data_IF_593169874509
#
_entry.id   IF_593169874509
#
_cell.length_a   1.000
_cell.length_b   1.000
_cell.length_c   1.000
_cell.angle_alpha   90.00
_cell.angle_beta   90.00
_cell.angle_gamma   90.00
#
_symmetry.space_group_name_H-M   'P 1'
#
loop_
_entity.id
_entity.type
_entity.pdbx_description
1 polymer ?
#
# COMPACT_ATOMS: atom_id res chain seq x y z
N UNK A 1 16.19 8.61 15.85
CA UNK A 1 14.56 9.78 15.63
C UNK A 1 13.91 9.58 14.59
N UNK A 2 12.75 10.03 13.99
CA UNK A 2 12.41 9.79 12.44
C UNK A 2 11.96 10.55 12.14
N UNK A 3 11.61 11.44 11.31
CA UNK A 3 10.70 12.97 10.58
C UNK A 3 10.37 12.70 9.19
N UNK A 4 9.23 13.37 9.06
CA UNK A 4 8.37 12.69 8.12
C UNK A 4 8.24 14.53 7.56
N UNK A 5 8.21 15.28 6.37
CA UNK A 5 7.53 16.02 5.39
C UNK A 5 6.48 15.77 4.67
N UNK A 6 5.24 16.04 5.19
CA UNK A 6 4.11 16.35 4.01
C UNK A 6 4.60 17.33 3.35
N UNK A 7 5.16 17.10 2.03
CA UNK A 7 4.34 18.44 0.90
C UNK A 7 3.06 18.63 0.40
N UNK A 8 2.98 20.06 0.33
CA UNK A 8 2.15 20.53 0.07
C UNK A 8 2.36 21.23 -1.36
N UNK A 9 1.34 21.50 -2.42
CA UNK A 9 2.27 22.20 -3.87
C UNK A 9 1.95 23.90 -3.02
N UNK A 10 2.79 24.29 -3.89
CA UNK A 10 2.52 25.71 -3.74
C UNK A 10 2.47 26.25 -2.42
N UNK A 11 2.89 26.01 -1.26
CA UNK A 11 2.79 26.01 0.11
C UNK A 11 4.24 26.03 0.53
N UNK A 12 4.76 24.09 0.77
CA UNK A 12 6.02 23.95 1.16
C UNK A 12 7.06 23.23 0.23
N UNK A 13 6.53 23.47 -1.04
CA UNK A 13 7.47 22.71 -2.32
C UNK A 13 8.50 23.83 -2.63
N UNK A 14 9.23 23.32 -3.87
CA UNK A 14 10.40 24.13 -4.36
C UNK A 14 11.74 24.28 -3.74
N UNK A 15 11.71 26.17 -3.31
CA UNK A 15 12.85 26.68 -2.81
C UNK A 15 12.44 26.20 -1.39
N UNK A 16 10.98 26.33 -0.51
CA UNK A 16 10.69 26.21 0.78
C UNK A 16 11.02 24.82 1.33
N UNK A 17 10.94 23.65 0.17
CA UNK A 17 11.58 21.99 0.45
C UNK A 17 12.89 22.34 0.57
N UNK A 18 13.37 23.04 -0.75
CA UNK A 18 15.17 23.29 0.45
C UNK A 18 15.66 24.14 1.36
N UNK A 19 14.95 24.75 1.49
CA UNK A 19 15.53 25.65 3.36
C UNK A 19 15.04 25.19 4.45
N UNK A 20 14.10 23.79 4.21
CA UNK A 20 13.54 22.87 5.31
C UNK A 20 14.96 21.65 5.51
N UNK A 21 15.20 21.57 3.77
CA UNK A 21 16.42 20.49 4.05
C UNK A 21 17.64 20.59 4.32
N UNK A 22 17.49 22.17 4.27
CA UNK A 22 18.67 23.05 4.69
C UNK A 22 18.89 22.94 6.52
N UNK A 23 17.77 23.36 7.04
CA UNK A 23 17.48 23.39 8.70
C UNK A 23 17.62 22.17 8.66
N UNK A 24 17.17 20.85 8.35
CA UNK A 24 17.38 20.27 8.68
C UNK A 24 18.85 19.24 8.70
N UNK A 25 19.23 19.95 8.11
CA UNK A 25 21.12 19.50 7.72
C UNK A 25 21.97 19.99 9.24
N UNK A 26 21.37 21.55 9.00
CA UNK A 26 21.84 22.41 10.25
C UNK A 26 21.63 21.99 11.85
N UNK A 27 20.31 21.78 12.33
CA UNK A 27 19.88 21.47 13.35
C UNK A 27 19.13 19.96 13.90
N UNK A 28 19.55 19.49 12.72
CA UNK A 28 19.05 17.58 12.81
C UNK A 28 19.93 16.71 12.06
N UNK A 29 21.43 16.76 12.73
CA UNK A 29 21.65 15.95 11.67
C UNK A 29 21.96 14.83 12.18
N UNK A 30 21.66 14.40 13.62
CA UNK A 30 21.39 13.17 14.20
C UNK A 30 19.92 12.20 13.96
N UNK A 31 18.94 12.99 13.26
CA UNK A 31 18.32 12.23 12.76
C UNK A 31 18.51 10.96 12.43
N UNK A 32 18.17 9.76 12.36
CA UNK A 32 17.99 8.95 11.88
C UNK A 32 17.74 8.82 10.02
N UNK A 33 16.32 9.45 9.65
CA UNK A 33 15.79 9.75 9.24
C UNK A 33 14.73 10.48 8.53
N UNK A 34 14.64 11.36 7.46
CA UNK A 34 13.65 11.93 7.18
C UNK A 34 13.04 11.04 5.53
N UNK A 35 11.50 11.37 6.28
CA UNK A 35 10.93 10.50 4.84
C UNK A 35 10.00 12.28 4.17
N UNK A 36 10.05 12.21 2.83
CA UNK A 36 9.41 13.28 1.97
C UNK A 36 7.70 12.56 1.41
N UNK A 37 6.69 12.91 1.99
CA UNK A 37 5.42 12.67 1.25
C UNK A 37 4.73 13.40 0.71
N UNK A 38 3.78 13.02 -0.11
CA UNK A 38 2.96 13.32 -0.86
C UNK A 38 1.61 13.73 -0.01
N UNK A 39 1.04 15.38 0.23
CA UNK A 39 -0.19 15.30 0.73
C UNK A 39 -1.53 14.02 0.05
N UNK A 40 -2.04 13.87 0.82
CA UNK A 40 -3.33 12.71 0.90
C UNK A 40 -4.44 13.45 1.12
N UNK A 41 -5.31 14.31 -0.25
CA UNK A 41 -6.21 15.01 -0.11
C UNK A 41 -7.88 13.62 -0.09
N UNK A 42 -8.53 13.97 0.80
CA UNK A 42 -10.10 13.45 0.73
C UNK A 42 -10.90 14.04 0.16
N UNK A 43 -12.49 13.90 -0.60
CA UNK A 43 -12.98 14.74 -0.77
C UNK A 43 -13.80 15.44 0.37
N UNK A 44 -13.33 14.97 1.44
CA UNK A 44 -14.26 15.47 2.81
C UNK A 44 -13.04 16.68 3.81
N UNK A 45 -12.02 17.09 2.61
CA UNK A 45 -10.84 18.29 2.83
C UNK A 45 -11.86 19.39 2.43
N UNK A 46 -12.10 20.66 3.85
CA UNK A 46 -12.74 21.08 2.62
C UNK A 46 -12.11 22.60 2.74
N UNK A 47 -10.63 22.72 2.42
CA UNK A 47 -9.43 23.68 2.26
C UNK A 47 -8.77 23.39 0.88
N UNK A 48 -9.25 24.66 0.00
CA UNK A 48 -9.27 24.37 -1.33
C UNK A 48 -7.43 24.49 -2.06
N UNK A 49 -6.70 24.70 -0.76
CA UNK A 49 -5.23 25.07 -0.97
C UNK A 49 -4.53 23.65 -1.16
N UNK A 50 -5.21 22.71 -0.05
CA UNK A 50 -4.65 21.68 -0.38
C UNK A 50 -5.12 20.56 -1.49
N UNK A 51 -4.36 20.81 -2.25
CA UNK A 51 -4.40 19.72 -3.69
C UNK A 51 -3.34 18.78 -3.99
N UNK A 52 -3.70 17.70 -4.75
CA UNK A 52 -2.67 16.36 -4.91
C UNK A 52 -1.83 17.39 -6.20
N UNK A 53 -0.66 16.51 -5.94
CA UNK A 53 0.77 17.41 -6.62
C UNK A 53 0.48 17.06 -8.09
N UNK A 54 0.29 17.99 -9.04
CA UNK A 54 0.64 17.20 -10.78
C UNK A 54 2.09 16.66 -10.67
N UNK A 55 1.84 15.66 -12.05
CA UNK A 55 2.98 14.70 -12.55
C UNK A 55 4.69 15.63 -12.07
N UNK A 56 4.50 16.75 -13.01
CA UNK A 56 5.79 17.71 -13.29
C UNK A 56 6.06 18.59 -11.88
N UNK A 57 5.20 18.37 -10.65
CA UNK A 57 5.29 18.87 -9.64
C UNK A 57 6.21 17.73 -8.28
N UNK A 58 5.64 16.40 -9.01
CA UNK A 58 5.90 15.25 -8.24
C UNK A 58 6.93 14.94 -8.39
N UNK A 59 7.76 15.25 -9.78
CA UNK A 59 8.84 15.06 -10.35
C UNK A 59 9.72 16.03 -9.84
N UNK A 60 9.52 17.05 -9.56
CA UNK A 60 10.38 18.59 -8.58
C UNK A 60 10.64 17.45 -7.49
N UNK A 61 9.73 17.69 -6.49
CA UNK A 61 10.20 16.91 -5.46
C UNK A 61 11.06 15.89 -5.53
N UNK A 62 10.89 14.90 -6.45
CA UNK A 62 11.95 13.70 -6.08
C UNK A 62 13.27 14.55 -6.91
N UNK A 63 13.64 15.31 -7.48
CA UNK A 63 14.54 16.18 -8.17
C UNK A 63 15.46 16.49 -6.70
N UNK A 64 14.37 17.28 -6.40
CA UNK A 64 15.23 17.86 -4.85
C UNK A 64 15.76 17.27 -3.72
N UNK A 65 15.08 16.10 -3.68
CA UNK A 65 15.25 14.84 -2.84
C UNK A 65 16.32 14.36 -3.37
N UNK A 66 16.81 14.14 -4.34
CA UNK A 66 17.86 13.68 -5.27
C UNK A 66 19.28 14.43 -4.96
N UNK A 67 18.73 15.40 -5.03
CA UNK A 67 20.17 16.44 -5.17
C UNK A 67 20.79 16.41 -3.33
N UNK A 68 19.59 16.16 -2.24
CA UNK A 68 19.88 16.58 -0.78
C UNK A 68 20.35 15.02 -0.58
N UNK A 69 20.40 13.78 -1.15
CA UNK A 69 20.72 12.98 -1.02
C UNK A 69 21.71 13.00 -0.67
N UNK A 70 22.70 13.55 -1.76
CA UNK A 70 23.89 12.92 -2.14
C UNK A 70 24.87 14.42 -1.28
N UNK A 71 23.74 15.57 -0.63
CA UNK A 71 24.15 16.84 -0.04
C UNK A 71 24.57 15.62 1.52
N UNK A 72 23.73 15.13 2.01
CA UNK A 72 23.28 14.48 2.99
C UNK A 72 24.82 13.64 3.51
N UNK A 73 24.46 12.82 2.08
CA UNK A 73 25.20 12.04 1.55
C UNK A 73 27.09 12.34 2.17
N UNK A 74 27.27 13.29 1.73
CA UNK A 74 28.27 13.96 1.63
C UNK A 74 28.99 14.54 3.17
N UNK A 75 27.90 15.04 3.61
CA UNK A 75 28.18 15.99 4.74
C UNK A 75 28.09 14.95 5.92
N UNK A 76 27.37 13.86 6.17
CA UNK A 76 26.84 13.12 7.06
C UNK A 76 27.26 11.66 7.05
N UNK A 77 27.98 11.22 5.97
CA UNK A 77 28.08 9.93 5.32
C UNK A 77 26.91 9.08 5.60
N UNK A 78 25.78 9.52 5.43
CA UNK A 78 24.29 8.71 5.10
C UNK A 78 23.28 9.56 4.23
N UNK A 79 22.83 8.34 3.73
CA UNK A 79 21.17 9.19 2.57
C UNK A 79 20.39 9.69 4.20
N UNK A 80 20.38 10.98 4.72
CA UNK A 80 19.49 10.85 5.68
C UNK A 80 17.76 11.46 5.11
N UNK A 81 17.79 11.70 3.99
CA UNK A 81 16.47 11.96 3.21
C UNK A 81 15.58 10.82 2.26
N UNK A 82 14.50 10.41 2.11
CA UNK A 82 14.21 9.45 1.10
C UNK A 82 12.51 10.05 0.53
N UNK A 83 12.54 9.83 -0.71
CA UNK A 83 11.04 10.10 -0.80
C UNK A 83 10.22 8.88 -0.79
N UNK A 84 9.21 8.79 -0.71
CA UNK A 84 7.96 7.64 -0.82
C UNK A 84 7.69 7.53 -2.02
N UNK A 85 7.84 6.07 -1.75
CA UNK A 85 7.69 5.15 -3.07
C UNK A 85 6.58 5.96 -4.21
N UNK A 86 5.17 6.45 -3.59
CA UNK A 86 3.80 7.45 -4.22
C UNK A 86 4.55 8.27 -4.88
N UNK A 87 5.65 9.36 -4.87
CA UNK A 87 6.13 10.25 -5.41
C UNK A 87 6.55 9.67 -6.97
N UNK A 88 6.94 8.31 -7.04
CA UNK A 88 7.88 7.66 -7.82
C UNK A 88 6.89 7.20 -8.68
N UNK A 89 5.71 6.80 -8.31
CA UNK A 89 4.57 6.29 -9.03
C UNK A 89 3.74 7.72 -9.68
N UNK A 90 3.20 8.71 -8.73
CA UNK A 90 2.75 10.08 -9.80
C UNK A 90 3.74 10.59 -10.55
N UNK A 91 5.09 10.44 -10.18
CA UNK A 91 5.81 11.14 -11.33
C UNK A 91 6.28 10.19 -12.50
N UNK A 92 5.79 9.01 -12.27
CA UNK A 92 6.10 8.04 -13.39
C UNK A 92 7.54 7.61 -14.06
N UNK A 93 8.34 7.56 -12.61
CA UNK A 93 9.46 7.18 -12.72
C UNK A 93 9.62 6.10 -12.19
N UNK A 94 10.82 5.04 -12.52
CA UNK A 94 11.01 3.66 -11.62
C UNK A 94 11.66 4.49 -10.31
N UNK A 95 11.15 3.01 -9.44
CA UNK A 95 11.52 3.21 -8.47
C UNK A 95 12.89 2.82 -8.14
N UNK A 96 13.49 3.80 -6.71
CA UNK A 96 15.25 3.55 -6.80
C UNK A 96 15.55 1.86 -6.24
N UNK A 97 16.62 1.60 -5.89
CA UNK A 97 17.12 0.03 -5.46
C UNK A 97 16.85 0.16 -3.99
N UNK A 98 16.79 -0.89 -3.63
CA UNK A 98 16.58 -1.17 -2.05
C UNK A 98 17.93 -0.56 -1.54
N UNK A 99 19.42 -0.48 -2.25
CA UNK A 99 20.52 0.42 -1.34
C UNK A 99 20.13 1.58 -1.61
N UNK A 100 19.78 1.75 -2.49
CA UNK A 100 19.31 3.31 -2.18
C UNK A 100 18.40 3.95 -0.90
N UNK A 101 18.01 3.31 -0.60
CA UNK A 101 16.73 3.61 0.92
C UNK A 101 18.26 3.11 2.54
N UNK A 102 19.37 3.18 1.96
CA UNK A 102 20.23 2.52 3.39
C UNK A 102 19.71 1.41 3.48
N UNK A 103 19.88 1.12 5.05
CA UNK A 103 19.63 0.52 6.06
C UNK A 103 17.93 0.89 6.85
N UNK A 104 17.41 2.17 6.09
CA UNK A 104 16.42 3.13 6.08
C UNK A 104 14.95 2.53 5.54
N UNK A 105 13.78 1.47 6.35
CA UNK A 105 12.75 0.72 6.05
C UNK A 105 11.75 1.73 6.67
N UNK A 106 11.67 3.03 6.53
CA UNK A 106 10.13 3.57 6.78
C UNK A 106 8.81 3.54 5.99
N UNK A 107 9.12 1.99 6.58
CA UNK A 107 7.51 1.24 5.67
C UNK A 107 6.08 1.68 6.03
N UNK A 108 6.12 2.78 7.05
CA UNK A 108 5.26 3.13 7.61
C UNK A 108 5.15 4.45 7.12
N UNK A 109 5.85 5.16 6.40
CA UNK A 109 5.86 6.16 5.42
C UNK A 109 5.77 6.00 4.05
N UNK A 110 5.82 4.48 3.55
CA UNK A 110 5.85 4.76 2.13
C UNK A 110 6.72 4.51 1.43
N UNK A 111 8.01 4.42 2.18
CA UNK A 111 9.24 3.93 1.83
C UNK A 111 9.90 3.04 1.21
N UNK A 112 10.39 2.26 0.67
CA UNK A 112 11.18 1.20 0.08
C UNK A 112 9.45 -0.20 -0.07
N UNK A 113 8.14 0.74 -0.16
CA UNK A 113 7.64 -0.93 0.01
C UNK A 113 7.50 -1.82 -1.79
N UNK A 114 7.54 -0.94 -2.30
CA UNK A 114 7.22 -1.71 -3.57
C UNK A 114 8.32 -2.66 -3.87
N UNK A 115 9.95 -1.99 -3.56
CA UNK A 115 10.80 -2.46 -3.99
C UNK A 115 10.97 -3.84 -3.24
N UNK A 116 10.78 -3.97 -1.62
CA UNK A 116 10.30 -5.00 -1.17
C UNK A 116 9.53 -5.89 -1.40
N UNK A 117 8.21 -5.88 -1.83
CA UNK A 117 7.52 -6.49 -2.20
C UNK A 117 7.60 -7.08 -3.46
N UNK A 118 8.29 -6.38 -4.46
CA UNK A 118 8.73 -6.89 -5.72
C UNK A 118 10.28 -8.39 -5.62
N UNK A 119 10.84 -8.10 -4.53
CA UNK A 119 12.23 -8.75 -4.06
C UNK A 119 11.62 -10.09 -3.76
N UNK A 120 10.09 -9.92 -2.68
CA UNK A 120 9.88 -11.25 -1.70
C UNK A 120 8.60 -11.88 -3.00
N UNK A 121 8.41 -11.11 -4.15
CA UNK A 121 7.21 -11.91 -5.28
C UNK A 121 7.86 -12.69 -6.41
N UNK A 122 9.35 -12.14 -6.07
CA UNK A 122 10.48 -12.66 -7.45
C UNK A 122 10.79 -13.88 -6.44
N UNK A 123 10.92 -14.18 -5.57
CA UNK A 123 11.50 -15.16 -4.21
C UNK A 123 12.82 -14.57 -4.21
N UNK A 124 13.25 -13.68 -4.13
CA UNK A 124 15.55 -13.31 -4.27
C UNK A 124 15.21 -12.98 -2.49
N UNK A 125 14.00 -13.01 -1.88
CA UNK A 125 14.01 -13.18 -0.22
C UNK A 125 12.99 -14.16 0.06
N UNK A 126 13.35 -14.96 1.40
CA UNK A 126 12.91 -15.92 2.26
C UNK A 126 12.31 -15.60 3.41
N UNK A 127 12.47 -14.23 4.03
CA UNK A 127 11.27 -13.90 4.92
C UNK A 127 10.80 -12.73 4.43
N UNK A 128 9.85 -12.85 5.08
CA UNK A 128 9.17 -10.99 4.81
C UNK A 128 9.99 -9.95 5.66
N UNK A 129 10.05 -8.57 4.74
CA UNK A 129 10.91 -7.69 5.33
C UNK A 129 10.15 -6.05 4.94
N UNK A 130 8.90 -6.15 4.39
CA UNK A 130 8.13 -5.36 4.38
C UNK A 130 7.19 -4.71 5.58
N UNK A 131 6.46 -3.78 5.32
CA UNK A 131 5.47 -3.14 6.33
C UNK A 131 4.49 -4.00 6.93
N UNK A 132 4.59 -4.73 8.30
CA UNK A 132 3.79 -5.22 9.03
C UNK A 132 2.50 -4.42 9.20
N UNK A 133 1.30 -5.10 9.19
CA UNK A 133 0.24 -4.11 8.95
C UNK A 133 -0.46 -3.16 10.21
N UNK A 134 -0.61 -1.77 9.08
CA UNK A 134 -0.43 -0.82 10.11
C UNK A 134 -0.58 0.46 9.64
N UNK A 135 -0.15 0.75 8.06
CA UNK A 135 -0.73 2.38 7.89
C UNK A 135 -1.74 2.90 8.15
N UNK A 136 -2.89 2.42 8.56
CA UNK A 136 -3.80 2.88 9.80
C UNK A 136 -3.33 3.00 11.18
N UNK A 137 -2.66 2.67 11.71
CA UNK A 137 -1.99 2.52 13.29
C UNK A 137 -2.45 3.95 13.96
N UNK A 138 -2.17 5.28 13.02
CA UNK A 138 -1.74 6.71 13.58
C UNK A 138 -2.85 7.56 13.33
N UNK A 139 -3.79 6.85 13.39
CA UNK A 139 -5.05 7.71 13.33
C UNK A 139 -5.33 7.63 14.87
N UNK A 140 -5.14 8.69 15.87
CA UNK A 140 -5.54 8.44 17.21
C UNK A 140 -7.00 7.61 17.90
N UNK A 141 -6.89 6.44 18.17
CA UNK A 141 -8.19 5.78 18.54
C UNK A 141 -8.05 4.81 19.06
N UNK A 142 -7.26 3.73 18.70
CA UNK A 142 -6.81 2.33 18.77
C UNK A 142 -5.96 1.79 20.10
N UNK A 143 -6.10 1.04 21.06
CA UNK A 143 -4.86 0.62 22.14
C UNK A 143 -4.02 -0.36 21.71
N UNK A 144 -2.74 -0.34 22.02
CA UNK A 144 -2.12 -1.35 21.52
C UNK A 144 -1.91 -2.56 21.94
N UNK A 145 -2.59 -3.70 21.47
CA UNK A 145 -2.10 -4.69 21.55
C UNK A 145 -2.44 -5.98 20.12
N UNK A 146 -1.57 -6.09 20.06
CA UNK A 146 -1.65 -7.84 19.22
C UNK A 146 -2.64 -8.04 17.90
N UNK A 147 -2.51 -6.86 16.57
CA UNK A 147 -3.35 -7.37 15.46
C UNK A 147 -3.16 -8.33 14.60
N UNK A 148 -3.23 -9.61 15.07
CA UNK A 148 -3.71 -10.62 14.38
C UNK A 148 -5.05 -11.27 13.96
N UNK A 149 -5.45 -10.34 12.82
CA UNK A 149 -6.75 -11.62 13.31
C UNK A 149 -6.98 -12.87 13.41
N UNK A 150 -7.68 -13.17 14.13
CA UNK A 150 -6.93 -14.89 14.10
C UNK A 150 -7.46 -15.53 13.36
N UNK A 151 -6.64 -16.68 12.56
CA UNK A 151 -6.34 -17.17 11.63
C UNK A 151 -7.72 -18.50 12.16
N UNK A 152 -8.56 -18.73 11.89
CA UNK A 152 -9.10 -19.97 12.00
C UNK A 152 -8.95 -21.14 11.53
N UNK A 153 -7.72 -21.96 12.09
CA UNK A 153 -7.84 -23.22 11.69
C UNK A 153 -8.51 -24.16 10.40
N UNK A 154 -10.34 -23.79 11.10
CA UNK A 154 -10.98 -24.61 10.48
C UNK A 154 -11.84 -23.91 9.20
N UNK A 155 -10.96 -23.22 8.71
CA UNK A 155 -11.09 -22.59 7.32
C UNK A 155 -10.71 -23.24 6.05
N UNK A 156 -9.89 -24.02 6.51
CA UNK A 156 -9.32 -25.11 5.56
C UNK A 156 -10.25 -26.57 5.71
N UNK A 157 -11.26 -26.72 6.61
CA UNK A 157 -12.50 -28.16 6.85
C UNK A 157 -13.45 -27.97 6.45
N UNK A 158 -14.38 -26.78 6.14
CA UNK A 158 -15.70 -26.78 5.54
C UNK A 158 -16.78 -26.73 6.77
N UNK A 159 -16.26 -26.71 8.06
CA UNK A 159 -17.20 -27.08 8.86
C UNK A 159 -17.26 -25.44 9.84
N UNK A 160 -18.32 -24.83 9.04
CA UNK A 160 -18.68 -23.50 9.76
C UNK A 160 -19.86 -24.11 11.40
N UNK A 161 -19.64 -23.69 12.43
CA UNK A 161 -20.72 -23.28 13.23
C UNK A 161 -21.88 -22.02 12.55
N UNK A 162 -23.46 -21.69 12.24
CA UNK A 162 -24.15 -21.44 12.02
C UNK A 162 -24.86 -20.31 13.40
N UNK A 163 -24.44 -19.15 13.42
CA UNK A 163 -25.08 -18.26 14.30
C UNK A 163 -26.12 -17.86 12.92
N UNK A 164 -27.36 -18.63 13.59
CA UNK A 164 -29.19 -18.57 12.66
C UNK A 164 -29.20 -16.24 11.95
N UNK A 165 -29.06 -16.57 10.72
CA UNK A 165 -29.72 -16.18 9.94
C UNK A 165 -29.49 -16.60 8.18
N UNK A 166 -30.42 -15.53 7.84
CA UNK A 166 -31.11 -16.91 6.30
C UNK A 166 -29.33 -17.31 5.41
N UNK A 167 -28.90 -18.70 5.15
CA UNK A 167 -27.39 -19.69 4.62
C UNK A 167 -27.79 -18.63 3.43
N UNK A 168 -27.24 -17.69 2.83
CA UNK A 168 -26.53 -18.23 1.44
C UNK A 168 -25.58 -19.05 1.43
N UNK A 169 -25.73 -20.22 1.01
CA UNK A 169 -24.89 -20.91 0.11
C UNK A 169 -23.62 -20.51 -0.47
N UNK A 170 -22.91 -19.93 -0.28
CA UNK A 170 -21.64 -19.93 -1.44
C UNK A 170 -20.46 -20.93 -1.55
N UNK A 171 -20.81 -21.36 -2.70
CA UNK A 171 -19.78 -22.29 -2.93
C UNK A 171 -18.36 -21.70 -3.33
N UNK A 172 -17.30 -22.57 -2.63
CA UNK A 172 -16.22 -22.09 -2.77
C UNK A 172 -15.48 -22.25 -3.90
N UNK A 173 -14.81 -20.87 -4.51
CA UNK A 173 -14.34 -21.51 -5.92
C UNK A 173 -13.08 -22.82 -6.48
N UNK A 174 -12.92 -23.39 -7.22
CA UNK A 174 -12.37 -24.25 -7.41
C UNK A 174 -10.49 -23.81 -6.78
N UNK A 175 -9.75 -24.92 -6.77
CA UNK A 175 -8.23 -24.38 -6.27
C UNK A 175 -8.06 -24.28 -7.70
N UNK A 176 -7.87 -24.30 -8.78
CA UNK A 176 -7.76 -23.69 -10.53
C UNK A 176 -8.34 -22.88 -11.52
N UNK A 177 -9.05 -22.34 -10.19
CA UNK A 177 -10.26 -21.21 -11.24
C UNK A 177 -8.95 -20.02 -11.10
N UNK A 178 -9.93 -19.19 -12.20
CA UNK A 178 -8.72 -17.82 -12.77
C UNK A 178 -9.38 -17.10 -11.19
N UNK A 179 -7.83 -16.07 -11.05
CA UNK A 179 -7.62 -15.35 -9.97
C UNK A 179 -7.48 -14.05 -10.12
N UNK A 180 -8.64 -12.79 -9.52
CA UNK A 180 -8.59 -11.63 -9.97
C UNK A 180 -7.75 -11.24 -7.86
N UNK A 181 -6.47 -10.42 -8.42
CA UNK A 181 -6.02 -9.63 -7.24
C UNK A 181 -6.59 -8.23 -7.13
N UNK A 182 -7.20 -7.79 -6.14
CA UNK A 182 -7.98 -6.78 -5.27
C UNK A 182 -6.78 -5.90 -4.82
N UNK A 183 -6.76 -4.30 -5.81
CA UNK A 183 -5.97 -3.55 -4.92
C UNK A 183 -5.81 -2.27 -5.87
N UNK A 184 -5.97 -1.26 -5.05
CA UNK A 184 -5.81 0.20 -5.88
C UNK A 184 -4.99 0.83 -6.82
N UNK A 185 -4.86 1.22 -7.62
CA UNK A 185 -4.12 2.10 -8.46
C UNK A 185 -3.15 2.01 -8.64
N UNK A 186 -2.58 2.70 -7.57
CA UNK A 186 -1.14 2.29 -6.86
C UNK A 186 -0.53 0.89 -6.93
N UNK A 187 -1.13 0.33 -6.27
CA UNK A 187 -1.17 -1.41 -6.12
C UNK A 187 -1.09 -2.02 -7.76
N UNK A 188 -2.11 -1.87 -8.40
CA UNK A 188 -1.87 -1.99 -9.91
C UNK A 188 -0.73 -1.83 -10.19
N UNK A 189 -0.49 -0.42 -10.32
CA UNK A 189 1.03 -0.38 -10.77
C UNK A 189 2.38 -1.14 -10.74
N UNK A 190 2.34 -1.27 -9.41
CA UNK A 190 3.40 -2.55 -9.11
C UNK A 190 3.18 -3.44 -9.81
N UNK A 191 2.02 -4.26 -9.15
CA UNK A 191 1.43 -5.65 -9.80
C UNK A 191 1.92 -5.76 -10.66
N UNK A 192 1.11 -5.08 -11.81
CA UNK A 192 1.30 -5.29 -13.70
C UNK A 192 2.22 -5.88 -13.94
N UNK A 193 3.16 -5.19 -14.22
CA UNK A 193 5.04 -5.64 -14.68
C UNK A 193 4.98 -7.09 -13.88
N UNK A 194 4.82 -7.11 -12.68
CA UNK A 194 4.82 -8.57 -12.18
C UNK A 194 4.39 -9.57 -12.48
N UNK A 195 3.08 -9.08 -12.95
CA UNK A 195 2.05 -10.27 -13.24
C UNK A 195 2.57 -10.79 -14.63
N UNK A 196 2.73 -9.30 -15.94
CA UNK A 196 3.22 -9.46 -17.01
C UNK A 196 4.10 -10.69 -17.46
N UNK A 197 5.21 -10.69 -16.31
CA UNK A 197 6.69 -11.53 -16.51
C UNK A 197 6.11 -13.26 -15.62
N UNK A 198 5.51 -12.66 -14.87
CA UNK A 198 5.22 -14.30 -14.56
C UNK A 198 4.28 -14.79 -15.82
N UNK A 199 3.87 -14.47 -16.72
CA UNK A 199 3.11 -14.96 -17.92
C UNK A 199 1.71 -15.45 -17.69
N UNK A 200 1.45 -15.75 -16.72
CA UNK A 200 0.09 -16.29 -16.59
C UNK A 200 -1.51 -15.84 -17.17
N UNK A 201 -2.39 -15.98 -17.68
CA UNK A 201 -3.57 -15.60 -18.23
C UNK A 201 -4.57 -15.56 -17.38
N UNK A 202 -4.42 -16.49 -16.20
CA UNK A 202 -5.75 -16.47 -15.32
C UNK A 202 -5.24 -15.53 -14.48
N UNK A 203 -4.40 -15.30 -14.04
CA UNK A 203 -3.97 -14.12 -13.18
C UNK A 203 -4.57 -12.17 -13.35
N UNK A 204 -5.38 -11.94 -12.91
CA UNK A 204 -5.47 -10.35 -13.27
C UNK A 204 -5.76 -9.58 -12.06
N UNK A 205 -4.98 -8.31 -12.25
CA UNK A 205 -5.78 -6.93 -11.26
C UNK A 205 -6.90 -6.88 -11.28
N UNK A 206 -7.60 -6.71 -10.38
CA UNK A 206 -8.90 -6.16 -9.99
C UNK A 206 -8.79 -4.74 -9.95
N UNK A 207 -8.87 -3.36 -10.55
CA UNK A 207 -8.47 -2.23 -9.61
C UNK A 207 -9.63 -1.88 -8.82
N UNK A 208 -9.25 -1.25 -7.75
CA UNK A 208 -10.58 -0.76 -6.91
C UNK A 208 -10.14 0.38 -6.23
N UNK A 209 -10.93 1.72 -7.49
CA UNK A 209 -10.76 2.60 -7.06
C UNK A 209 -11.76 3.65 -5.87
N UNK A 210 -11.23 4.09 -5.14
CA UNK A 210 -11.58 4.95 -4.21
C UNK A 210 -12.33 5.72 -4.38
N UNK A 211 -14.09 5.65 -4.52
CA UNK A 211 -14.89 6.32 -4.70
C UNK A 211 -15.57 6.70 -3.24
N UNK A 212 -14.79 6.30 -2.05
CA UNK A 212 -15.37 6.75 -1.03
C UNK A 212 -14.67 7.69 -0.13
N UNK A 213 -14.03 8.07 -0.06
CA UNK A 213 -12.81 8.93 0.28
C UNK A 213 -12.80 9.88 -0.64
N UNK A 214 -12.62 9.62 -2.42
CA UNK A 214 -12.27 10.27 -3.65
C UNK A 214 -11.26 11.19 -3.24
N UNK A 215 -10.83 12.34 -4.13
CA UNK A 215 -9.38 13.33 -4.02
C UNK A 215 -8.65 12.02 -4.82
N UNK A 216 -7.21 12.14 -4.30
CA UNK A 216 -6.31 11.50 -4.87
C UNK A 216 -5.79 10.40 -3.99
N UNK A 217 -6.76 9.81 -3.58
CA UNK A 217 -6.72 8.58 -2.71
C UNK A 217 -6.43 7.26 -3.16
N UNK A 218 -5.13 6.66 -3.74
CA UNK A 218 -4.73 5.52 -4.76
C UNK A 218 -4.47 4.72 -3.91
N UNK A 219 -4.19 4.35 -2.86
CA UNK A 219 -3.57 3.36 -2.25
C UNK A 219 -4.08 2.30 -1.20
N UNK A 220 -3.65 1.13 -1.64
CA UNK A 220 -4.56 0.02 -1.13
C UNK A 220 -5.33 -0.15 0.39
N UNK A 221 -4.52 0.28 0.96
CA UNK A 221 -4.98 0.70 2.55
C UNK A 221 -6.17 1.09 3.18
N UNK A 222 -6.59 2.00 1.80
CA UNK A 222 -7.93 3.02 1.58
C UNK A 222 -9.29 2.57 1.20
N UNK A 223 -8.83 1.11 0.80
CA UNK A 223 -10.13 0.60 -0.15
C UNK A 223 -11.07 0.12 1.46
N UNK A 224 -12.52 0.51 0.92
CA UNK A 224 -13.72 0.19 2.00
C UNK A 224 -14.19 -0.59 1.02
N UNK A 225 -15.02 -1.27 2.13
CA UNK A 225 -16.24 -2.46 1.77
C UNK A 225 -17.15 -1.79 0.51
N UNK A 226 -17.40 -0.62 0.54
CA UNK A 226 -18.56 -0.42 -0.37
C UNK A 226 -17.79 -0.27 -1.94
N UNK A 227 -16.51 0.03 -2.14
CA UNK A 227 -16.07 -0.07 -3.27
C UNK A 227 -15.66 -1.20 -3.64
N UNK A 228 -15.82 -1.97 -3.05
CA UNK A 228 -15.63 -4.06 -3.21
C UNK A 228 -16.46 -4.28 -3.30
N UNK A 229 -17.43 -3.92 -2.85
CA UNK A 229 -19.33 -4.28 -3.53
C UNK A 229 -19.45 -3.92 -4.62
N UNK A 230 -19.33 -2.69 -5.01
CA UNK A 230 -19.17 -2.02 -6.52
C UNK A 230 -18.66 -3.09 -7.82
N UNK A 231 -17.20 -3.37 -7.22
CA UNK A 231 -16.33 -3.49 -8.26
C UNK A 231 -16.42 -4.82 -8.24
N UNK A 232 -16.98 -6.21 -7.11
CA UNK A 232 -17.26 -7.34 -7.07
C UNK A 232 -18.21 -7.49 -7.81
N UNK A 233 -19.37 -6.89 -7.60
CA UNK A 233 -20.89 -7.37 -8.49
C UNK A 233 -20.74 -7.12 -9.99
N UNK A 234 -19.27 -6.96 -10.83
CA UNK A 234 -19.31 -6.77 -12.13
C UNK A 234 -18.36 -8.12 -12.61
N UNK A 235 -17.92 -8.69 -11.24
CA UNK A 235 -16.82 -9.43 -11.69
C UNK A 235 -17.19 -11.01 -11.39
N UNK A 236 -17.13 -11.96 -12.47
CA UNK A 236 -17.71 -13.01 -12.96
C UNK A 236 -17.69 -14.27 -11.70
N UNK A 237 -18.70 -14.83 -11.42
CA UNK A 237 -18.52 -16.00 -10.49
C UNK A 237 -17.43 -17.13 -10.46
N UNK A 238 -17.31 -17.71 -9.14
CA UNK A 238 -16.44 -19.17 -9.46
C UNK A 238 -15.15 -18.55 -9.49
N UNK A 239 -14.40 -17.43 -9.41
CA UNK A 239 -13.32 -16.42 -9.24
C UNK A 239 -12.76 -16.71 -8.09
N UNK A 240 -11.70 -16.78 -7.37
CA UNK A 240 -10.78 -16.70 -6.43
C UNK A 240 -10.67 -15.19 -6.73
N UNK A 241 -10.70 -13.94 -5.49
CA UNK A 241 -10.98 -12.94 -5.10
C UNK A 241 -9.41 -12.67 -4.30
N UNK A 242 -8.75 -12.72 -4.64
CA UNK A 242 -7.40 -12.31 -3.13
C UNK A 242 -7.63 -10.76 -2.89
N UNK A 243 -7.50 -10.39 -1.96
CA UNK A 243 -7.59 -9.33 -0.98
C UNK A 243 -6.75 -9.27 -0.14
N UNK A 244 -6.11 -8.36 -0.40
CA UNK A 244 -4.62 -7.84 0.83
C UNK A 244 -5.27 -7.28 2.24
N UNK A 245 -4.72 -8.17 3.14
CA UNK A 245 -5.17 -7.34 4.80
C UNK A 245 -4.74 -6.39 5.19
N UNK A 246 -4.34 -5.40 4.31
CA UNK A 246 -3.83 -3.97 4.99
C UNK A 246 -5.22 -3.13 4.88
N UNK A 247 -6.31 -3.35 3.91
CA UNK A 247 -7.58 -2.91 3.97
C UNK A 247 -8.30 -3.03 4.84
N UNK A 248 -7.86 -3.85 6.32
CA UNK A 248 -8.98 -4.34 7.13
C UNK A 248 -8.01 -3.89 8.32
N UNK A 249 -8.91 -3.48 9.42
CA UNK A 249 -8.67 -3.34 10.87
C UNK A 249 -9.58 -3.78 12.20
N UNK A 250 -9.32 -5.24 12.58
CA UNK A 250 -9.91 -5.88 13.21
C UNK A 250 -11.14 -6.82 12.52
N UNK A 251 -10.93 -7.09 10.93
CA UNK A 251 -11.75 -7.87 10.23
C UNK A 251 -12.20 -6.95 9.59
N UNK A 252 -12.82 -5.27 9.73
CA UNK A 252 -13.42 -4.84 9.05
C UNK A 252 -12.62 -3.47 7.76
N UNK A 253 -13.49 -3.32 7.19
CA UNK A 253 -12.97 -1.84 6.39
C UNK A 253 -13.42 -0.67 7.35
N UNK A 254 -12.78 0.28 6.67
CA UNK A 254 -13.06 1.86 7.42
C UNK A 254 -14.43 2.00 7.34
N UNK A 255 -15.39 1.94 6.22
CA UNK A 255 -17.02 2.22 6.27
C UNK A 255 -17.62 1.07 7.20
N UNK A 256 -16.72 0.49 7.88
CA UNK A 256 -17.23 -0.62 9.16
C UNK A 256 -18.22 -2.10 8.56
N UNK A 257 -18.29 -2.00 7.03
CA UNK A 257 -18.01 -3.42 6.37
C UNK A 257 -17.43 -4.53 6.63
N UNK A 258 -17.73 -6.00 6.72
CA UNK A 258 -17.05 -6.84 6.65
C UNK A 258 -16.74 -7.58 5.76
N UNK A 259 -15.86 -8.51 5.52
CA UNK A 259 -15.70 -9.64 4.13
C UNK A 259 -16.66 -10.27 3.63
N UNK A 260 -17.94 -10.84 4.64
CA UNK A 260 -18.99 -11.18 4.54
C UNK A 260 -20.10 -10.25 4.01
N UNK A 261 -20.33 -9.45 4.09
CA UNK A 261 -20.70 -8.20 3.56
C UNK A 261 -20.42 -7.97 1.88
N UNK A 262 -19.47 -8.40 1.16
CA UNK A 262 -19.36 -8.54 -0.02
C UNK A 262 -20.01 -9.48 -1.39
N UNK A 263 -20.58 -9.21 -2.20
CA UNK A 263 -20.96 -10.07 -2.96
C UNK A 263 -20.61 -11.24 -3.68
N UNK A 264 -18.92 -11.14 -3.66
CA UNK A 264 -18.41 -12.03 -3.86
C UNK A 264 -17.55 -12.55 -2.22
N UNK A 265 -16.99 -14.21 -2.52
CA UNK A 265 -16.32 -14.52 -1.11
C UNK A 265 -14.88 -14.17 -1.70
N UNK A 266 -14.30 -13.57 -0.70
CA UNK A 266 -12.66 -13.50 -1.27
C UNK A 266 -11.74 -13.97 -0.12
N UNK A 267 -10.42 -13.91 -0.24
CA UNK A 267 -9.45 -14.58 0.22
C UNK A 267 -8.65 -13.70 0.64
N UNK A 268 -8.26 -13.49 1.97
CA UNK A 268 -7.46 -11.98 2.58
C UNK A 268 -6.11 -13.03 3.11
N UNK A 269 -5.14 -11.91 1.98
CA UNK A 269 -3.83 -12.27 1.89
C UNK A 269 -3.16 -11.19 2.52
N UNK A 270 -1.92 -11.56 3.38
CA UNK A 270 -0.97 -10.75 3.65
C UNK A 270 -0.47 -9.85 2.77
N UNK A 271 0.13 -8.52 3.23
CA UNK A 271 -0.05 -7.64 2.01
C UNK A 271 1.50 -7.06 1.75
N UNK A 272 1.93 -9.26 1.91
CA UNK A 272 3.65 -9.09 1.19
C UNK A 272 3.90 -10.44 0.05
N UNK A 273 4.78 -9.99 -0.75
CA UNK A 273 5.25 -10.53 -2.20
C UNK A 273 5.31 -12.02 -1.89
N UNK A 274 6.02 -12.62 -0.76
CA UNK A 274 5.62 -14.03 -0.65
C UNK A 274 4.46 -14.45 -0.04
N UNK A 275 3.79 -13.98 -0.04
CA UNK A 275 2.05 -14.46 0.23
C UNK A 275 1.47 -14.23 -1.11
N UNK A 276 1.37 -13.45 -1.51
CA UNK A 276 0.97 -13.69 -2.85
C UNK A 276 1.43 -14.91 -3.75
N UNK A 277 2.87 -14.65 -4.15
CA UNK A 277 3.43 -15.62 -4.79
C UNK A 277 3.23 -16.82 -4.38
N UNK A 278 2.85 -17.25 -2.75
CA UNK A 278 2.39 -18.31 -2.47
C UNK A 278 0.89 -19.32 -2.99
N UNK A 279 0.67 -17.55 -2.76
CA UNK A 279 -1.25 -17.90 -3.47
C UNK A 279 -1.39 -18.72 -4.40
N UNK A 280 -0.36 -17.99 -5.61
CA UNK A 280 -0.58 -18.30 -6.73
C UNK A 280 -0.05 -19.57 -7.04
N UNK A 281 1.07 -19.99 -6.73
CA UNK A 281 1.81 -21.16 -7.03
C UNK A 281 0.73 -22.03 -6.20
N UNK A 282 -0.11 -22.64 -5.14
CA UNK A 282 -0.84 -23.50 -4.88
C UNK A 282 -2.32 -23.94 -5.53
N UNK A 283 -2.29 -22.98 -7.29
CA UNK A 283 -2.86 -23.32 -8.30
C UNK A 283 -2.66 -24.03 -9.32
N UNK A 284 -1.33 -24.43 -9.14
CA UNK A 284 -0.12 -25.74 -9.81
C UNK A 284 -0.72 -27.40 -9.13
#
# INVERSE_FOLDING_TARGET
MRGQVVVCPGVNDGAVLDETLAGVLDGFPELESLAIVPLGVSRFNPEAAMRPHTRDEAKAVLDTVHDWQDIFATVLGKRLVHAADEYYLLAGEPFPSLESYDSCSMYEDGIGMARTFEQEFLGLVSEPSGPQSGFFAWVDGAPAEGYRAPRNPAGDTGLRQHHAGEARVSLSPRRDAPIGILTAPYGAQVLAPLLRDLGRTDVRVVEVRNEYFGGNTAVTGLIVGADLVRVLAAQPEGHRYLLPDVCLSEGRFLDGLTVDDLPRPVEVVATDGIALRRCLERTR
#
